data_IF_328952302371
#
_entry.id   IF_328952302371
#
_cell.length_a   1.000
_cell.length_b   1.000
_cell.length_c   1.000
_cell.angle_alpha   90.00
_cell.angle_beta   90.00
_cell.angle_gamma   90.00
#
_symmetry.space_group_name_H-M   'P 1'
#
loop_
_entity.id
_entity.type
_entity.pdbx_description
1 polymer ?
#
# COMPACT_ATOMS: atom_id res chain seq x y z
N UNK A 1 -24.57 32.78 -30.42
CA UNK A 1 -23.35 32.71 -29.64
C UNK A 1 -23.21 32.12 -27.92
N UNK A 2 -23.93 30.95 -27.86
CA UNK A 2 -23.97 30.66 -26.33
C UNK A 2 -22.32 30.12 -26.14
N UNK A 3 -22.08 31.26 -24.74
CA UNK A 3 -20.38 30.60 -24.28
C UNK A 3 -20.20 29.42 -24.00
N UNK A 4 -19.52 28.60 -24.40
CA UNK A 4 -19.04 26.73 -24.32
C UNK A 4 -18.93 27.08 -22.70
N UNK A 5 -20.02 26.15 -21.96
CA UNK A 5 -19.82 25.66 -20.60
C UNK A 5 -18.44 24.88 -20.48
N UNK A 6 -17.23 24.88 -20.27
CA UNK A 6 -16.06 24.15 -20.14
C UNK A 6 -16.99 22.98 -19.27
N UNK A 7 -16.56 21.25 -20.30
CA UNK A 7 -17.18 20.42 -19.30
C UNK A 7 -16.24 20.23 -17.94
N UNK A 8 -15.20 20.47 -17.86
CA UNK A 8 -14.70 20.52 -16.62
C UNK A 8 -14.86 21.57 -15.14
N UNK A 9 -14.96 20.96 -14.37
CA UNK A 9 -15.34 22.01 -13.03
C UNK A 9 -14.71 22.60 -12.97
N UNK A 10 -15.00 24.16 -12.05
CA UNK A 10 -14.46 25.69 -11.82
C UNK A 10 -13.18 25.13 -10.54
N UNK A 11 -11.91 25.90 -10.83
CA UNK A 11 -10.95 25.63 -9.75
C UNK A 11 -11.26 25.72 -8.23
N UNK A 12 -12.12 26.03 -7.68
CA UNK A 12 -12.81 26.39 -5.98
C UNK A 12 -13.40 24.97 -6.19
N UNK A 13 -14.31 24.57 -6.89
CA UNK A 13 -15.08 22.79 -6.61
C UNK A 13 -13.95 21.81 -6.75
N UNK A 14 -12.86 21.71 -7.93
CA UNK A 14 -11.90 20.92 -8.06
C UNK A 14 -10.69 21.07 -6.66
N UNK A 15 -10.62 22.50 -5.83
CA UNK A 15 -9.55 22.07 -4.65
C UNK A 15 -10.74 21.57 -3.53
N UNK A 16 -11.92 22.09 -3.71
CA UNK A 16 -12.81 21.09 -2.94
C UNK A 16 -13.33 19.95 -2.93
N UNK A 17 -13.30 19.18 -4.23
CA UNK A 17 -13.40 17.72 -4.25
C UNK A 17 -11.77 17.00 -3.83
N UNK A 18 -10.97 17.78 -4.30
CA UNK A 18 -9.58 17.56 -3.76
C UNK A 18 -9.27 17.13 -2.70
N UNK A 19 -9.65 17.89 -1.54
CA UNK A 19 -9.32 18.35 -0.24
C UNK A 19 -10.18 16.81 0.40
N UNK A 20 -11.81 16.78 0.07
CA UNK A 20 -12.26 15.85 0.26
C UNK A 20 -11.56 14.36 0.39
N UNK A 21 -11.06 13.65 -1.06
CA UNK A 21 -10.49 12.36 -1.35
C UNK A 21 -9.25 12.68 -0.85
N UNK A 22 -8.27 13.72 -0.66
CA UNK A 22 -7.08 13.64 -0.34
C UNK A 22 -7.25 13.32 1.61
N UNK A 23 -8.34 13.70 2.09
CA UNK A 23 -8.67 13.85 3.95
C UNK A 23 -8.72 12.74 3.63
N UNK A 24 -9.38 12.02 3.03
CA UNK A 24 -9.75 10.16 2.97
C UNK A 24 -8.41 9.08 2.64
N UNK A 25 -7.92 9.60 1.61
CA UNK A 25 -6.48 9.14 1.84
C UNK A 25 -5.48 9.00 2.61
N UNK A 26 -5.45 10.64 2.56
CA UNK A 26 -4.75 10.29 4.05
C UNK A 26 -4.71 9.35 5.64
N UNK A 27 -6.21 9.25 5.81
CA UNK A 27 -6.49 8.59 6.96
C UNK A 27 -6.35 7.07 6.18
N UNK A 28 -6.94 6.48 5.41
CA UNK A 28 -6.14 5.38 5.25
C UNK A 28 -4.66 5.06 4.85
N UNK A 29 -4.07 5.71 4.03
CA UNK A 29 -2.21 5.58 4.75
C UNK A 29 -1.88 5.23 6.37
N UNK A 30 -2.48 6.08 7.21
CA UNK A 30 -2.37 6.35 8.59
C UNK A 30 -2.87 5.34 9.33
N UNK A 31 -4.39 4.48 9.00
CA UNK A 31 -4.97 3.23 9.47
C UNK A 31 -3.90 2.38 9.00
N UNK A 32 -3.09 2.19 7.49
CA UNK A 32 -2.43 1.21 7.10
C UNK A 32 -1.14 1.10 7.99
N UNK A 33 -0.24 1.98 8.56
CA UNK A 33 0.65 1.83 8.49
C UNK A 33 1.06 1.94 10.32
N UNK A 34 0.00 2.62 10.87
CA UNK A 34 -0.22 2.98 12.34
C UNK A 34 0.05 1.50 13.27
N UNK A 35 -0.23 -0.17 12.52
CA UNK A 35 -0.04 -1.47 13.23
C UNK A 35 1.76 -1.17 13.51
N UNK A 36 2.50 -0.97 13.05
CA UNK A 36 4.15 -0.60 13.05
C UNK A 36 4.50 -0.15 14.58
N UNK A 37 3.76 1.45 14.53
CA UNK A 37 4.24 2.26 15.93
C UNK A 37 3.37 1.60 17.50
N UNK A 38 2.05 0.98 17.03
CA UNK A 38 1.03 0.00 17.86
C UNK A 38 2.18 -1.38 18.58
N UNK A 39 3.29 -1.44 17.69
CA UNK A 39 3.10 -3.06 17.84
C UNK A 39 4.07 -3.54 19.02
N UNK A 40 4.55 -2.73 19.95
CA UNK A 40 5.58 -3.11 20.92
C UNK A 40 4.21 -3.14 22.18
N UNK A 41 2.97 -1.99 21.86
CA UNK A 41 2.23 -2.04 23.11
C UNK A 41 0.82 -2.87 23.15
N UNK A 42 0.61 -2.98 22.02
CA UNK A 42 -0.24 -4.40 21.71
C UNK A 42 0.16 -5.75 21.76
N UNK A 43 1.67 -6.37 21.69
CA UNK A 43 2.43 -7.44 21.52
C UNK A 43 2.66 -7.65 23.75
N UNK A 44 2.59 -5.88 24.18
CA UNK A 44 3.04 -6.16 25.63
C UNK A 44 1.82 -6.26 26.04
N UNK A 45 0.67 -5.83 25.99
CA UNK A 45 -0.70 -5.84 26.50
C UNK A 45 -1.53 -7.10 26.01
N UNK A 46 -1.29 -7.64 25.44
CA UNK A 46 -2.12 -8.92 24.48
C UNK A 46 -0.93 -10.04 24.53
N UNK A 47 0.10 -10.06 25.00
CA UNK A 47 0.66 -11.16 25.37
C UNK A 47 0.90 -11.65 23.65
N UNK A 48 0.75 -10.85 22.58
CA UNK A 48 0.82 -11.57 21.11
C UNK A 48 1.72 -12.18 20.97
N UNK A 49 2.46 -13.37 19.78
CA UNK A 49 4.13 -14.26 19.02
C UNK A 49 3.84 -13.21 18.12
N UNK A 50 5.24 -12.95 17.62
CA UNK A 50 5.07 -12.41 16.51
C UNK A 50 4.74 -13.19 15.06
N UNK A 51 4.11 -14.54 15.23
CA UNK A 51 3.01 -14.56 14.43
C UNK A 51 1.51 -14.09 14.38
N UNK A 52 1.23 -13.63 15.52
CA UNK A 52 -0.21 -13.05 15.98
C UNK A 52 0.22 -11.64 15.45
N UNK A 53 0.98 -10.71 15.79
CA UNK A 53 1.60 -9.70 15.33
C UNK A 53 1.57 -9.39 13.85
N UNK A 54 2.11 -10.28 12.79
CA UNK A 54 2.05 -10.61 11.80
C UNK A 54 0.85 -10.89 10.78
N UNK A 55 -0.10 -11.81 11.31
CA UNK A 55 -1.41 -12.09 11.24
C UNK A 55 -2.22 -10.37 11.30
N UNK A 56 -2.49 -10.06 12.26
CA UNK A 56 -2.59 -9.19 12.83
C UNK A 56 -2.70 -7.82 11.93
N UNK A 57 -1.68 -7.53 11.95
CA UNK A 57 -1.43 -6.31 10.57
C UNK A 57 -1.56 -6.74 9.27
N UNK A 58 -1.25 -8.21 8.84
CA UNK A 58 -1.91 -9.01 7.66
C UNK A 58 -3.12 -8.61 7.24
N UNK A 59 -3.75 -8.74 8.43
CA UNK A 59 -5.67 -8.98 8.57
C UNK A 59 -5.85 -7.40 7.76
N UNK A 60 -5.64 -6.07 7.72
CA UNK A 60 -6.13 -5.29 7.31
C UNK A 60 -5.27 -5.42 5.22
N UNK A 61 -4.22 -5.85 5.14
CA UNK A 61 -3.66 -6.18 3.42
C UNK A 61 -4.84 -7.36 3.08
N UNK A 62 -4.82 -8.14 3.62
CA UNK A 62 -5.92 -9.43 3.45
C UNK A 62 -7.39 -8.74 3.04
N UNK A 63 -8.10 -7.99 3.98
CA UNK A 63 -9.28 -7.40 3.73
C UNK A 63 -9.13 -6.09 2.34
N UNK A 64 -7.97 -5.47 2.42
CA UNK A 64 -8.06 -4.67 1.11
C UNK A 64 -7.27 -5.23 0.11
N UNK A 65 -6.96 -6.49 -0.28
CA UNK A 65 -6.89 -7.04 -1.46
C UNK A 65 -8.26 -8.24 -1.74
N UNK A 66 -9.17 -8.48 -0.85
CA UNK A 66 -10.17 -8.79 -1.45
C UNK A 66 -11.05 -8.15 -2.11
N UNK A 67 -11.20 -6.70 -2.07
CA UNK A 67 -11.61 -5.99 -2.89
C UNK A 67 -11.19 -5.37 -3.72
N UNK A 68 -9.83 -6.03 -4.25
CA UNK A 68 -9.37 -5.57 -5.37
C UNK A 68 -10.01 -5.53 -7.05
N UNK A 69 -10.65 -6.87 -6.86
CA UNK A 69 -11.04 -7.23 -8.46
C UNK A 69 -12.41 -6.82 -8.80
N UNK A 70 -13.32 -6.42 -7.75
CA UNK A 70 -14.86 -5.77 -7.85
C UNK A 70 -14.49 -4.87 -7.97
N UNK A 71 -13.54 -3.80 -7.11
CA UNK A 71 -13.71 -2.41 -6.79
C UNK A 71 -14.13 -1.34 -8.05
N UNK A 72 -12.88 -1.71 -9.20
CA UNK A 72 -13.35 -1.69 -10.82
C UNK A 72 -14.94 -1.33 -11.04
N UNK A 73 -15.31 -2.32 -10.89
CA UNK A 73 -17.01 -2.14 -11.77
C UNK A 73 -17.96 -1.63 -10.87
N UNK A 74 -17.27 -1.82 -9.42
CA UNK A 74 -18.41 -0.93 -8.69
C UNK A 74 -18.45 0.80 -8.55
N UNK A 75 -16.87 0.98 -8.54
CA UNK A 75 -16.60 2.55 -9.34
C UNK A 75 -17.62 2.61 -10.71
N UNK A 76 -17.18 2.44 -11.73
CA UNK A 76 -17.97 2.55 -12.93
C UNK A 76 -19.63 1.89 -12.84
N UNK A 77 -20.04 1.77 -12.49
CA UNK A 77 -21.37 1.44 -12.16
C UNK A 77 -21.91 2.14 -11.01
N UNK A 78 -21.56 2.19 -10.17
CA UNK A 78 -21.91 3.39 -8.94
C UNK A 78 -21.13 5.01 -8.78
N UNK A 79 -20.20 4.86 -9.28
CA UNK A 79 -19.50 6.55 -9.07
C UNK A 79 -18.63 6.30 -8.23
N UNK A 80 -17.73 7.22 -7.95
CA UNK A 80 -16.64 7.29 -6.63
C UNK A 80 -17.42 7.83 -5.79
N UNK A 81 -18.31 8.81 -5.88
CA UNK A 81 -18.78 9.10 -4.29
C UNK A 81 -19.12 8.33 -3.80
N UNK A 82 -20.90 7.42 -4.35
CA UNK A 82 -21.13 6.33 -3.54
C UNK A 82 -19.88 5.18 -2.89
N UNK A 83 -19.77 4.80 -4.10
CA UNK A 83 -18.78 3.68 -3.11
C UNK A 83 -17.60 3.93 -2.04
N UNK A 84 -17.18 5.32 -2.27
CA UNK A 84 -15.98 5.60 -1.03
C UNK A 84 -17.35 5.69 -0.49
N UNK A 85 -17.97 6.24 -0.33
CA UNK A 85 -18.92 6.35 0.95
C UNK A 85 -19.41 5.14 1.63
N UNK A 86 -19.74 4.38 0.81
CA UNK A 86 -19.95 2.70 1.37
C UNK A 86 -18.73 1.69 2.20
N UNK A 87 -17.84 2.12 1.65
CA UNK A 87 -16.22 1.62 2.11
C UNK A 87 -16.16 2.21 3.22
N UNK A 88 -16.12 3.29 3.39
CA UNK A 88 -15.57 4.34 4.20
C UNK A 88 -16.56 4.22 5.99
N UNK A 89 -18.37 3.81 5.91
CA UNK A 89 -18.91 3.15 6.80
C UNK A 89 -17.67 1.99 7.31
N UNK A 90 -17.52 0.68 6.43
CA UNK A 90 -16.97 -0.38 7.03
C UNK A 90 -15.56 0.23 7.57
N UNK A 91 -14.75 1.09 6.97
CA UNK A 91 -13.82 1.48 7.58
C UNK A 91 -14.30 2.40 9.40
N UNK A 92 -15.33 2.91 9.23
CA UNK A 92 -16.01 3.57 10.74
C UNK A 92 -15.82 2.30 11.20
N UNK A 93 -16.82 1.07 10.96
CA UNK A 93 -17.02 0.03 11.87
C UNK A 93 -15.89 -0.56 12.27
N UNK A 94 -14.71 -0.62 11.70
CA UNK A 94 -13.37 -1.22 11.79
C UNK A 94 -12.66 -0.80 12.93
N UNK A 95 -12.64 0.48 12.94
CA UNK A 95 -11.62 1.60 13.78
C UNK A 95 -12.42 1.30 15.13
N UNK A 96 -14.34 1.66 15.41
CA UNK A 96 -14.71 1.27 16.31
C UNK A 96 -14.67 -0.09 16.58
N UNK A 97 -14.87 -1.14 16.17
CA UNK A 97 -14.33 -2.56 16.45
C UNK A 97 -12.82 -2.81 16.85
N UNK A 98 -11.67 -1.59 16.17
CA UNK A 98 -10.20 -2.06 17.13
C UNK A 98 -10.69 -1.55 18.44
N UNK A 99 -11.08 -0.06 18.25
CA UNK A 99 -10.84 0.44 19.40
C UNK A 99 -11.62 -0.23 20.62
N UNK A 100 -12.41 -1.01 20.70
CA UNK A 100 -13.10 -1.71 21.61
C UNK A 100 -13.00 -3.34 21.80
N UNK A 101 -12.11 -3.56 20.81
CA UNK A 101 -11.95 -5.02 20.86
C UNK A 101 -10.77 -5.33 22.22
N UNK A 102 -10.84 -6.89 23.05
CA UNK A 102 -10.34 -7.57 23.96
C UNK A 102 -9.70 -8.70 23.86
N UNK A 103 -10.05 -8.90 22.52
CA UNK A 103 -9.22 -10.40 22.19
C UNK A 103 -8.60 -10.24 20.77
N UNK A 104 -7.94 -11.41 20.49
CA UNK A 104 -6.88 -11.24 19.21
C UNK A 104 -7.90 -10.77 17.83
N UNK A 105 -8.67 -11.96 18.74
CA UNK A 105 -9.77 -12.57 16.91
C UNK A 105 -10.38 -11.07 16.59
N UNK A 106 -11.15 -10.38 17.84
CA UNK A 106 -11.47 -9.40 17.59
C UNK A 106 -10.86 -7.96 16.89
N UNK A 107 -9.52 -7.98 17.26
CA UNK A 107 -8.51 -6.91 16.96
C UNK A 107 -8.20 -7.24 15.36
N UNK A 108 -8.24 -8.60 14.59
CA UNK A 108 -7.76 -8.89 13.67
C UNK A 108 -9.24 -8.64 12.43
N UNK A 109 -10.56 -9.44 12.87
CA UNK A 109 -11.38 -9.16 12.15
C UNK A 109 -11.76 -7.70 11.95
N UNK A 110 -11.36 -6.35 13.24
CA UNK A 110 -11.38 -5.14 12.84
C UNK A 110 -10.52 -4.57 11.99
N UNK A 111 -9.04 -5.19 11.63
CA UNK A 111 -8.15 -4.82 10.78
C UNK A 111 -8.76 -5.20 9.38
N UNK A 112 -9.05 -6.57 9.29
CA UNK A 112 -9.60 -6.85 8.15
C UNK A 112 -10.76 -6.08 7.53
N UNK A 113 -12.01 -5.48 8.34
CA UNK A 113 -12.86 -4.13 8.20
C UNK A 113 -12.21 -3.11 7.97
N UNK A 114 -11.13 -2.54 8.40
CA UNK A 114 -10.63 -1.34 7.88
C UNK A 114 -9.84 -1.57 6.49
N UNK A 115 -9.16 -3.24 6.67
CA UNK A 115 -8.77 -2.67 4.73
C UNK A 115 -9.67 -2.93 3.85
N UNK A 116 -10.73 -3.70 3.69
CA UNK A 116 -11.91 -3.27 3.28
C UNK A 116 -12.64 -1.84 2.96
N UNK A 117 -12.72 -1.32 4.04
CA UNK A 117 -13.38 -0.01 4.18
C UNK A 117 -12.35 1.14 3.82
N UNK A 118 -11.19 1.05 3.47
CA UNK A 118 -10.21 2.36 2.79
C UNK A 118 -10.12 1.57 1.81
N UNK A 119 -9.86 0.80 0.90
CA UNK A 119 -8.91 0.07 -0.20
C UNK A 119 -9.73 0.93 -1.28
N UNK A 120 -10.96 1.91 -1.23
CA UNK A 120 -11.50 2.56 -2.61
C UNK A 120 -10.71 4.12 -2.32
N UNK A 121 -10.05 4.22 -1.44
CA UNK A 121 -9.84 5.70 -0.99
C UNK A 121 -8.85 6.28 -2.19
N UNK A 122 -8.10 5.53 -2.65
CA UNK A 122 -7.09 6.08 -4.00
C UNK A 122 -7.84 6.00 -5.42
N UNK A 123 -8.66 4.72 -5.51
CA UNK A 123 -8.93 4.56 -6.41
C UNK A 123 -10.41 5.21 -7.37
N UNK A 124 -11.22 5.08 -5.94
CA UNK A 124 -12.45 6.30 -6.41
C UNK A 124 -12.20 7.81 -6.81
N UNK A 125 -10.82 8.93 -6.07
CA UNK A 125 -10.56 9.73 -6.62
C UNK A 125 -10.21 10.00 -7.80
N UNK A 126 -8.94 8.87 -8.43
CA UNK A 126 -8.92 8.53 -9.33
C UNK A 126 -9.89 8.70 -10.63
N UNK A 127 -10.85 7.65 -10.32
CA UNK A 127 -11.97 7.65 -11.35
C UNK A 127 -12.79 8.87 -11.73
N UNK A 128 -13.14 9.77 -10.45
CA UNK A 128 -13.42 10.80 -10.12
C UNK A 128 -12.73 11.72 -11.36
N UNK A 129 -11.14 11.84 -10.84
CA UNK A 129 -10.77 13.25 -11.96
C UNK A 129 -11.10 12.81 -12.90
N UNK A 130 -10.63 11.79 -13.67
CA UNK A 130 -10.76 11.15 -15.17
C UNK A 130 -12.27 12.30 -15.81
N UNK A 131 -13.14 12.06 -15.09
CA UNK A 131 -14.27 12.88 -15.59
C UNK A 131 -14.36 14.24 -15.13
N UNK A 132 -13.88 14.81 -14.13
CA UNK A 132 -14.31 16.62 -13.67
C UNK A 132 -13.11 17.15 -13.95
N UNK A 133 -11.99 16.72 -13.96
CA UNK A 133 -10.76 17.43 -14.45
C UNK A 133 -10.15 17.62 -15.85
N UNK A 134 -9.56 18.81 -15.68
CA UNK A 134 -8.76 18.45 -17.88
C UNK A 134 -7.69 18.04 -17.33
N UNK A 135 -6.88 17.19 -18.16
CA UNK A 135 -5.78 16.25 -17.88
C UNK A 135 -4.30 16.73 -17.03
N UNK A 136 -4.41 18.07 -17.88
CA UNK A 136 -3.39 18.61 -16.75
C UNK A 136 -3.40 18.90 -15.06
N UNK A 137 -4.24 19.27 -14.67
CA UNK A 137 -5.07 19.21 -13.45
C UNK A 137 -5.33 17.72 -13.28
N UNK A 138 -5.88 16.73 -13.35
CA UNK A 138 -5.35 15.66 -13.15
C UNK A 138 -4.21 14.58 -13.10
N UNK A 139 -3.17 14.52 -13.85
CA UNK A 139 -1.89 14.53 -13.48
C UNK A 139 -1.52 15.45 -12.03
N UNK A 140 -1.36 16.10 -11.71
CA UNK A 140 -1.28 17.04 -10.38
C UNK A 140 -2.05 17.00 -9.59
N UNK A 141 -3.22 16.38 -9.64
CA UNK A 141 -4.05 15.75 -8.70
C UNK A 141 -3.75 14.05 -8.34
N UNK A 142 -3.21 13.87 -8.89
CA UNK A 142 -2.66 12.23 -9.17
C UNK A 142 -1.65 12.45 -7.92
N UNK A 143 -0.39 12.91 -8.36
CA UNK A 143 0.49 13.34 -7.79
C UNK A 143 0.47 13.83 -6.73
N UNK A 144 -0.12 14.85 -6.02
CA UNK A 144 -0.73 14.91 -4.97
C UNK A 144 -1.40 14.23 -3.92
N UNK A 145 -2.37 13.15 -4.49
CA UNK A 145 -2.88 12.05 -3.62
C UNK A 145 -1.66 11.30 -3.41
N UNK A 146 -0.89 10.53 -4.19
CA UNK A 146 0.22 9.78 -3.52
C UNK A 146 1.16 10.50 -1.96
N UNK A 147 1.77 11.90 -2.35
CA UNK A 147 1.98 12.47 -1.53
C UNK A 147 0.91 12.78 -0.14
N UNK A 148 -0.18 12.81 -0.30
CA UNK A 148 -1.24 12.95 0.96
C UNK A 148 -1.00 11.48 1.59
N UNK A 149 -0.84 10.66 0.65
CA UNK A 149 -1.03 9.23 1.17
C UNK A 149 0.74 8.78 2.17
N UNK A 150 1.85 9.69 1.55
CA UNK A 150 3.38 9.42 2.77
C UNK A 150 2.61 10.44 3.30
N UNK A 151 2.16 11.10 3.22
CA UNK A 151 2.23 12.22 4.94
C UNK A 151 1.21 11.76 5.67
N UNK A 152 -0.09 10.66 5.52
CA UNK A 152 -0.40 10.02 6.22
C UNK A 152 0.57 9.21 6.91
N UNK A 153 1.32 7.70 6.17
CA UNK A 153 2.11 7.24 6.50
C UNK A 153 3.06 8.03 7.76
N UNK A 154 3.85 9.44 7.46
CA UNK A 154 4.39 9.27 7.88
C UNK A 154 3.53 9.88 9.83
N UNK A 155 2.44 10.41 9.30
CA UNK A 155 1.46 11.45 10.88
C UNK A 155 1.45 9.79 11.63
N UNK A 156 1.61 8.59 10.93
CA UNK A 156 0.68 7.05 11.90
C UNK A 156 2.47 6.91 12.79
N UNK A 157 3.70 7.50 12.45
CA UNK A 157 4.68 6.97 13.63
C UNK A 157 4.80 8.08 14.78
N UNK A 158 5.90 9.09 14.90
CA UNK A 158 6.03 9.67 16.27
C UNK A 158 4.74 10.61 16.23
N UNK A 159 3.99 10.71 15.51
CA UNK A 159 2.47 11.86 16.08
C UNK A 159 1.45 10.68 16.92
N UNK A 160 1.58 9.58 16.37
CA UNK A 160 0.85 8.41 17.02
C UNK A 160 1.57 8.24 18.16
N UNK A 161 2.68 7.96 18.51
CA UNK A 161 3.97 7.30 19.44
C UNK A 161 3.52 8.52 20.47
N UNK A 162 3.29 10.04 20.01
CA UNK A 162 3.00 11.05 21.72
C UNK A 162 2.32 10.89 21.88
N UNK A 163 0.86 10.17 21.02
CA UNK A 163 -0.09 10.76 21.69
C UNK A 163 -0.76 9.14 22.54
N UNK A 164 0.01 8.18 22.19
CA UNK A 164 -0.05 6.92 23.01
C UNK A 164 0.01 6.98 24.43
N UNK A 165 1.01 7.27 24.91
CA UNK A 165 0.58 7.69 26.73
C UNK A 165 -0.07 8.53 27.25
N UNK A 166 -1.42 9.84 26.57
CA UNK A 166 -1.76 9.91 27.10
C UNK A 166 -3.56 9.70 26.74
N UNK A 167 -3.75 8.95 25.52
CA UNK A 167 -5.07 8.27 25.63
C UNK A 167 -4.78 7.11 25.34
N UNK A 168 -4.39 6.43 25.38
CA UNK A 168 -3.97 5.15 24.79
C UNK A 168 -4.71 4.80 22.95
N UNK A 169 -4.23 3.75 22.69
CA UNK A 169 -4.28 3.13 21.48
C UNK A 169 -6.00 3.14 21.04
N UNK A 170 -6.52 2.53 22.15
CA UNK A 170 -8.32 2.55 22.00
C UNK A 170 -8.66 3.89 21.20
N UNK A 171 -8.00 4.94 22.54
CA UNK A 171 -8.84 6.50 22.12
C UNK A 171 -8.29 6.78 20.60
N UNK A 172 -7.43 6.50 19.77
CA UNK A 172 -6.64 6.74 18.88
C UNK A 172 -7.49 5.99 17.58
N UNK A 173 -8.34 5.24 18.06
CA UNK A 173 -8.75 4.29 16.84
C UNK A 173 -10.15 4.96 16.93
N UNK A 174 -10.42 5.30 18.20
CA UNK A 174 -11.95 5.99 18.33
C UNK A 174 -11.99 7.25 17.77
N UNK A 175 -10.65 8.23 17.76
CA UNK A 175 -11.05 9.14 17.23
C UNK A 175 -10.43 9.24 15.60
N UNK A 176 -9.76 8.35 15.44
CA UNK A 176 -9.56 7.70 13.31
C UNK A 176 -11.15 7.86 13.31
N UNK A 177 -12.00 7.29 14.13
CA UNK A 177 -13.25 6.65 13.64
C UNK A 177 -13.92 8.30 13.20
N UNK A 178 -13.98 8.96 14.19
CA UNK A 178 -14.07 10.53 14.06
C UNK A 178 -14.07 10.93 12.66
N UNK A 179 -12.43 10.83 12.29
CA UNK A 179 -11.81 11.48 11.74
C UNK A 179 -12.36 10.84 10.22
N UNK A 180 -12.53 9.50 10.34
CA UNK A 180 -13.39 9.47 9.36
C UNK A 180 -14.74 9.75 8.78
N UNK A 181 -15.49 9.83 9.71
CA UNK A 181 -16.90 10.10 9.66
C UNK A 181 -16.49 12.00 9.20
N UNK A 182 -15.89 12.62 9.87
CA UNK A 182 -15.35 13.89 8.78
C UNK A 182 -15.40 13.70 7.59
N UNK A 183 -14.53 12.84 7.30
CA UNK A 183 -13.99 12.77 5.88
C UNK A 183 -14.79 12.78 4.53
N UNK A 184 -16.14 11.55 5.08
CA UNK A 184 -16.90 10.98 5.00
C UNK A 184 -18.00 12.17 4.57
N UNK A 185 -18.43 13.28 5.88
CA UNK A 185 -18.99 14.23 5.31
C UNK A 185 -18.78 15.41 4.50
N UNK A 186 -17.43 15.59 4.14
CA UNK A 186 -16.56 16.35 3.46
C UNK A 186 -16.98 15.85 1.85
N UNK A 187 -16.65 14.46 1.42
CA UNK A 187 -17.04 13.54 0.12
C UNK A 187 -18.40 14.16 0.20
N UNK A 188 -19.34 13.67 1.08
CA UNK A 188 -20.91 13.68 1.21
C UNK A 188 -21.34 15.49 0.29
N UNK A 189 -20.80 16.19 0.84
CA UNK A 189 -20.92 17.59 0.82
C UNK A 189 -20.17 18.11 -0.65
N UNK A 190 -19.03 18.12 -0.49
CA UNK A 190 -17.69 18.36 -1.82
C UNK A 190 -18.03 17.70 -3.30
N UNK A 191 -17.74 16.67 -3.21
CA UNK A 191 -17.81 15.94 -4.13
C UNK A 191 -19.23 15.82 -4.90
N UNK A 192 -19.37 16.06 -6.24
CA UNK A 192 -20.33 16.25 -6.82
C UNK A 192 -21.14 14.73 -7.36
N UNK A 193 -22.07 14.11 -8.08
CA UNK A 193 -23.21 13.11 -7.64
C UNK A 193 -22.33 12.51 -8.73
N UNK A 194 -22.43 11.43 -9.20
CA UNK A 194 -21.86 10.89 -10.56
C UNK A 194 -23.04 10.73 -11.16
N UNK A 195 -23.33 11.81 -12.99
CA UNK A 195 -24.23 11.01 -13.56
C UNK A 195 -23.46 10.46 -14.64
N UNK A 196 -24.06 9.29 -14.67
CA UNK A 196 -24.16 8.29 -16.39
C UNK A 196 -23.48 9.05 -17.50
N UNK A 197 -22.60 9.25 -18.57
CA UNK A 197 -22.94 9.67 -19.71
C UNK A 197 -24.28 8.87 -20.50
N UNK A 198 -25.08 9.48 -21.22
CA UNK A 198 -25.38 9.37 -21.99
C UNK A 198 -24.28 8.64 -22.98
N UNK A 199 -24.94 7.10 -23.16
CA UNK A 199 -23.73 6.54 -24.17
C UNK A 199 -24.15 5.86 -25.14
N UNK A 200 -23.52 6.73 -26.25
CA UNK A 200 -24.00 6.10 -27.47
C UNK A 200 -24.14 4.89 -27.46
N UNK A 201 -25.05 4.62 -28.87
CA UNK A 201 -25.21 2.79 -28.55
C UNK A 201 -23.88 2.03 -29.26
N UNK A 202 -23.00 2.80 -30.24
CA UNK A 202 -21.89 2.18 -30.22
C UNK A 202 -20.80 1.71 -29.26
N UNK A 203 -20.59 2.63 -27.89
CA UNK A 203 -20.33 2.28 -26.93
C UNK A 203 -20.38 1.41 -25.56
N UNK A 204 -22.03 0.91 -26.40
CA UNK A 204 -22.24 -0.19 -25.78
C UNK A 204 -22.32 -1.27 -26.18
N UNK A 205 -21.84 -1.69 -27.43
CA UNK A 205 -21.38 -2.38 -27.79
C UNK A 205 -20.06 -2.99 -27.58
N UNK A 206 -19.27 -1.93 -27.70
CA UNK A 206 -17.84 -1.84 -27.14
C UNK A 206 -17.91 -2.16 -25.94
N UNK A 207 -18.45 -1.65 -24.94
CA UNK A 207 -18.52 -1.96 -23.39
C UNK A 207 -19.07 -3.59 -23.36
N UNK A 208 -20.58 -3.97 -24.08
CA UNK A 208 -20.43 -5.12 -24.07
C UNK A 208 -19.57 -6.48 -24.78
N UNK A 209 -18.78 -5.96 -25.33
CA UNK A 209 -17.79 -7.31 -25.96
C UNK A 209 -16.54 -6.96 -24.39
N UNK A 210 -16.11 -5.56 -24.17
CA UNK A 210 -14.91 -5.56 -22.75
C UNK A 210 -15.58 -6.34 -21.90
N UNK A 211 -16.95 -6.35 -21.36
CA UNK A 211 -17.41 -7.34 -20.17
C UNK A 211 -17.36 -8.12 -20.35
N UNK A 212 -17.22 -9.26 -21.23
CA UNK A 212 -18.11 -10.13 -21.85
C UNK A 212 -16.38 -11.30 -21.28
N UNK A 213 -14.98 -10.53 -21.75
CA UNK A 213 -13.65 -11.00 -21.65
C UNK A 213 -12.94 -10.94 -19.73
N UNK A 214 -14.00 -10.38 -19.39
CA UNK A 214 -13.36 -10.66 -17.73
C UNK A 214 -11.70 -10.62 -17.48
N UNK A 215 -11.08 -11.10 -16.55
CA UNK A 215 -9.78 -11.00 -15.92
C UNK A 215 -9.41 -12.11 -17.12
N UNK A 216 -9.38 -13.04 -17.69
CA UNK A 216 -9.20 -13.92 -18.40
C UNK A 216 -7.89 -13.43 -18.97
N UNK A 217 -8.03 -12.79 -20.02
CA UNK A 217 -6.81 -12.17 -20.48
C UNK A 217 -5.83 -11.88 -19.53
N UNK A 218 -5.64 -11.81 -19.31
CA UNK A 218 -4.59 -10.85 -17.88
C UNK A 218 -4.00 -12.20 -17.09
N UNK A 219 -4.43 -13.18 -16.32
CA UNK A 219 -3.79 -14.14 -15.79
C UNK A 219 -3.63 -15.37 -16.49
N UNK A 220 -4.02 -15.46 -18.36
CA UNK A 220 -3.22 -16.08 -19.24
C UNK A 220 -1.68 -15.28 -19.70
N UNK A 221 -1.78 -14.05 -19.55
CA UNK A 221 -0.25 -13.72 -19.88
C UNK A 221 0.91 -13.75 -19.16
N UNK A 222 1.59 -14.21 -20.15
CA UNK A 222 3.48 -14.47 -19.62
C UNK A 222 3.75 -13.71 -18.70
N UNK A 223 3.88 -12.20 -19.67
CA UNK A 223 4.51 -10.84 -19.11
C UNK A 223 3.83 -11.00 -17.88
N UNK A 224 2.62 -11.12 -17.25
CA UNK A 224 1.65 -10.96 -15.87
C UNK A 224 2.57 -11.62 -14.88
N UNK A 225 2.61 -12.87 -15.14
CA UNK A 225 3.04 -14.06 -14.44
C UNK A 225 5.14 -13.59 -14.18
N UNK A 226 5.07 -13.40 -14.98
CA UNK A 226 6.66 -12.62 -15.15
C UNK A 226 6.64 -12.05 -13.87
N UNK A 227 5.95 -10.80 -13.99
CA UNK A 227 5.93 -9.61 -13.23
C UNK A 227 5.50 -9.71 -11.58
N UNK A 228 4.37 -10.97 -11.44
CA UNK A 228 3.31 -11.49 -10.03
C UNK A 228 5.06 -11.55 -9.33
N UNK A 229 5.53 -12.53 -9.23
CA UNK A 229 6.23 -12.87 -8.12
C UNK A 229 7.40 -11.77 -7.42
N UNK A 230 7.59 -10.96 -8.54
CA UNK A 230 8.63 -9.49 -7.72
C UNK A 230 7.70 -8.88 -7.11
N UNK A 231 6.61 -8.54 -7.72
CA UNK A 231 5.20 -7.89 -7.24
C UNK A 231 5.34 -8.67 -5.75
N UNK A 232 4.31 -9.80 -5.73
CA UNK A 232 4.08 -10.35 -4.34
C UNK A 232 5.33 -9.91 -3.61
N UNK A 233 6.74 -10.98 -3.78
CA UNK A 233 7.75 -10.71 -2.42
C UNK A 233 8.69 -9.75 -2.26
N UNK A 234 8.90 -8.60 -3.25
CA UNK A 234 9.70 -7.74 -3.07
C UNK A 234 8.70 -6.36 -3.18
N UNK A 235 7.90 -5.97 -3.43
CA UNK A 235 7.02 -5.03 -3.20
C UNK A 235 6.48 -5.13 -2.06
N UNK A 236 5.45 -6.97 -1.93
CA UNK A 236 4.93 -7.31 -0.65
C UNK A 236 5.67 -6.54 0.25
N UNK A 237 7.02 -7.26 0.11
CA UNK A 237 8.41 -7.44 1.24
C UNK A 237 8.42 -5.83 1.46
N UNK A 238 8.95 -4.99 0.71
CA UNK A 238 8.95 -3.73 1.06
C UNK A 238 8.00 -3.25 1.88
N UNK A 239 6.66 -3.22 1.86
CA UNK A 239 5.37 -2.54 2.26
C UNK A 239 4.89 -3.84 3.91
N UNK A 240 5.94 -4.74 3.81
CA UNK A 240 5.55 -5.56 4.58
C UNK A 240 6.60 -5.18 5.90
N UNK A 241 7.71 -5.14 6.00
CA UNK A 241 8.47 -4.26 6.37
C UNK A 241 8.22 -2.75 6.97
N UNK A 242 8.15 -1.93 5.65
CA UNK A 242 7.24 -0.62 5.86
C UNK A 242 6.31 -0.17 7.22
N UNK A 243 5.34 -1.41 6.82
CA UNK A 243 4.45 -1.27 7.57
C UNK A 243 4.24 -2.27 9.34
N UNK A 244 5.15 -2.82 8.96
CA UNK A 244 5.17 -3.75 10.44
C UNK A 244 6.72 -4.05 11.08
N UNK A 245 7.48 -4.63 9.90
CA UNK A 245 8.48 -5.21 10.79
C UNK A 245 9.49 -4.25 10.82
N UNK A 246 10.02 -3.77 10.25
CA UNK A 246 10.90 -2.97 10.88
C UNK A 246 10.68 -1.88 12.16
N UNK A 247 9.50 -1.62 12.79
CA UNK A 247 9.64 -1.58 14.38
C UNK A 247 9.97 -2.43 15.00
N UNK A 248 9.56 -3.94 15.23
CA UNK A 248 9.68 -5.27 15.86
C UNK A 248 11.74 -5.52 15.76
N UNK A 249 11.74 -5.60 14.46
CA UNK A 249 13.18 -5.07 13.80
C UNK A 249 13.90 -4.48 14.60
N UNK A 250 14.04 -2.99 14.66
CA UNK A 250 14.64 -1.87 15.61
C UNK A 250 14.45 -2.31 17.11
N UNK A 251 13.20 -2.72 17.50
CA UNK A 251 12.84 -2.64 19.07
C UNK A 251 13.84 -4.30 19.59
N UNK A 252 13.86 -5.43 19.13
CA UNK A 252 14.39 -6.82 19.35
C UNK A 252 15.62 -6.47 18.93
N UNK A 253 15.99 -6.53 17.98
CA UNK A 253 17.42 -6.85 17.16
C UNK A 253 18.40 -5.75 17.49
N UNK A 254 17.84 -4.42 17.11
CA UNK A 254 18.58 -3.16 17.55
C UNK A 254 18.62 -2.34 18.57
N UNK A 255 17.39 -3.09 19.66
CA UNK A 255 17.42 -2.74 21.22
C UNK A 255 17.24 -1.28 21.61
N UNK A 256 16.37 -0.44 20.22
CA UNK A 256 15.34 0.51 20.41
C UNK A 256 14.25 0.52 21.54
N UNK A 257 14.60 1.85 21.90
CA UNK A 257 13.31 1.95 22.69
C UNK A 257 11.81 2.30 21.89
N UNK A 258 10.58 2.45 22.58
CA UNK A 258 9.33 2.31 21.60
C UNK A 258 10.03 4.36 20.68
N UNK A 259 10.10 4.83 21.28
CA UNK A 259 10.13 6.02 21.04
C UNK A 259 11.50 6.30 19.77
N UNK A 260 12.33 6.01 20.30
CA UNK A 260 13.39 5.42 18.95
C UNK A 260 13.25 4.80 17.43
N UNK A 261 12.11 3.77 17.72
CA UNK A 261 11.77 2.88 16.70
C UNK A 261 10.78 3.75 15.81
N UNK A 262 9.89 4.19 16.91
CA UNK A 262 8.98 5.18 15.82
C UNK A 262 9.50 6.25 15.41
N UNK A 263 10.96 7.18 16.05
CA UNK A 263 11.68 7.87 15.50
C UNK A 263 12.29 7.58 14.45
N UNK A 264 12.61 6.21 14.32
CA UNK A 264 13.16 5.32 12.92
C UNK A 264 12.30 5.22 11.89
N UNK A 265 10.84 5.18 12.19
CA UNK A 265 9.78 4.76 11.23
C UNK A 265 9.44 6.17 10.87
N UNK A 266 9.39 7.08 11.40
CA UNK A 266 9.15 8.17 11.17
C UNK A 266 10.71 8.81 9.76
N UNK A 267 11.60 8.65 9.95
CA UNK A 267 13.01 8.73 8.97
C UNK A 267 12.44 7.81 7.96
N UNK A 268 11.96 6.26 8.31
CA UNK A 268 11.95 5.41 7.17
C UNK A 268 10.53 5.98 5.93
N UNK A 269 9.56 6.59 7.26
CA UNK A 269 8.89 7.12 5.67
C UNK A 269 9.24 8.59 4.92
N UNK A 270 9.28 9.54 6.04
CA UNK A 270 10.11 10.46 5.41
C UNK A 270 11.15 10.19 4.11
N UNK A 271 11.80 9.43 4.18
CA UNK A 271 12.93 8.92 2.72
C UNK A 271 12.15 8.30 2.11
N UNK A 272 11.01 7.44 2.41
CA UNK A 272 9.86 6.84 1.46
C UNK A 272 9.40 7.85 0.27
N UNK A 273 8.87 9.15 1.16
CA UNK A 273 8.38 10.24 0.57
C UNK A 273 9.18 11.27 -0.67
N UNK A 274 10.55 11.44 -0.09
CA UNK A 274 11.37 12.25 -0.63
C UNK A 274 11.63 11.06 -1.93
N UNK A 275 12.14 9.30 -1.82
CA UNK A 275 12.46 8.74 -3.08
C UNK A 275 11.01 8.59 -4.11
N UNK A 276 9.91 8.54 -3.64
CA UNK A 276 8.88 8.55 -4.50
C UNK A 276 8.51 9.85 -4.96
N UNK A 277 9.03 10.98 -4.66
CA UNK A 277 8.98 12.09 -5.33
C UNK A 277 9.92 12.23 -6.09
N UNK A 278 11.33 12.05 -5.79
CA UNK A 278 12.63 11.49 -6.59
C UNK A 278 12.45 10.82 -8.26
N UNK A 279 11.90 9.82 -7.69
CA UNK A 279 10.80 8.47 -8.93
C UNK A 279 9.74 9.33 -9.79
N UNK A 280 9.11 10.06 -9.03
CA UNK A 280 8.35 11.06 -10.15
C UNK A 280 9.04 12.11 -11.25
N UNK A 281 10.29 13.16 -10.83
CA UNK A 281 10.87 13.64 -11.50
C UNK A 281 11.89 12.97 -12.61
N UNK A 282 12.76 11.75 -11.59
CA UNK A 282 13.69 11.08 -12.48
C UNK A 282 13.06 9.95 -13.69
N UNK A 283 11.54 9.23 -13.10
CA UNK A 283 10.90 8.28 -14.53
C UNK A 283 11.06 8.99 -16.09
N UNK A 284 10.40 10.20 -15.77
CA UNK A 284 10.01 10.88 -16.93
C UNK A 284 11.60 10.95 -18.06
N UNK A 285 12.97 11.11 -17.22
CA UNK A 285 13.65 11.49 -18.27
C UNK A 285 14.46 10.45 -18.17
N UNK A 286 14.36 9.49 -17.29
CA UNK A 286 14.77 7.88 -17.95
C UNK A 286 14.23 7.32 -19.37
N UNK A 287 12.79 7.83 -19.50
CA UNK A 287 12.28 7.11 -20.63
C UNK A 287 12.66 8.04 -21.56
N UNK A 288 12.72 9.04 -21.71
CA UNK A 288 13.36 9.42 -23.04
C UNK A 288 14.54 9.38 -23.36
N UNK A 289 15.74 8.84 -22.01
CA UNK A 289 17.12 8.07 -22.53
C UNK A 289 16.91 6.94 -23.13
N UNK A 290 15.78 6.23 -23.40
CA UNK A 290 15.16 5.09 -23.61
C UNK A 290 14.96 3.69 -22.99
N UNK A 291 15.59 4.19 -21.31
CA UNK A 291 15.55 3.03 -20.41
C UNK A 291 13.96 2.69 -20.08
N UNK A 292 13.44 1.01 -20.07
CA UNK A 292 12.57 0.73 -20.11
C UNK A 292 12.96 0.42 -18.21
N UNK A 293 11.17 0.19 -18.04
CA UNK A 293 11.07 -0.19 -16.52
C UNK A 293 11.62 -1.12 -16.02
N UNK A 294 11.81 -2.70 -16.78
CA UNK A 294 12.25 -3.87 -17.07
C UNK A 294 13.55 -4.05 -16.86
N UNK A 295 14.11 -2.48 -17.20
CA UNK A 295 15.92 -2.91 -17.27
C UNK A 295 16.31 -2.17 -15.75
N UNK A 296 15.43 -0.98 -15.49
CA UNK A 296 15.68 -0.55 -14.02
C UNK A 296 15.73 -1.29 -13.15
N UNK A 297 14.63 -2.31 -12.83
CA UNK A 297 14.27 -2.93 -12.00
C UNK A 297 15.40 -3.83 -11.58
N UNK A 298 15.98 -5.01 -12.95
CA UNK A 298 16.56 -5.59 -13.48
C UNK A 298 18.10 -4.92 -12.49
N UNK A 299 18.37 -3.67 -12.83
CA UNK A 299 19.77 -3.58 -12.18
C UNK A 299 19.71 -2.83 -10.92
N UNK A 300 18.42 -2.38 -10.55
CA UNK A 300 18.73 -1.81 -8.98
C UNK A 300 17.71 -2.58 -8.43
N UNK A 301 17.12 -3.41 -8.41
CA UNK A 301 16.55 -4.49 -7.37
C UNK A 301 17.62 -5.43 -6.52
N UNK A 302 18.56 -5.31 -7.37
CA UNK A 302 19.88 -6.61 -6.55
C UNK A 302 20.12 -5.66 -5.36
N UNK A 303 20.62 -4.39 -5.58
CA UNK A 303 20.82 -3.28 -4.46
C UNK A 303 20.29 -3.48 -2.94
N UNK A 304 18.72 -3.79 -2.99
CA UNK A 304 18.44 -3.94 -1.76
C UNK A 304 18.25 -5.35 -1.23
N UNK A 305 19.03 -6.55 -2.34
CA UNK A 305 19.15 -7.83 -1.59
C UNK A 305 20.54 -7.55 -0.85
N UNK A 306 21.35 -7.05 -1.34
CA UNK A 306 22.87 -6.89 -0.53
C UNK A 306 22.38 -5.81 0.76
N UNK A 307 21.55 -5.19 0.37
CA UNK A 307 21.31 -3.91 2.18
C UNK A 307 20.18 -5.07 3.33
N UNK A 308 19.53 -5.90 2.15
CA UNK A 308 18.90 -6.92 3.62
C UNK A 308 19.88 -7.78 3.61
N UNK A 309 20.62 -7.96 2.95
CA UNK A 309 21.76 -9.06 3.83
C UNK A 309 22.95 -8.75 4.82
N UNK A 310 23.12 -7.01 4.44
CA UNK A 310 23.42 -6.20 5.44
C UNK A 310 23.00 -6.35 6.74
N UNK A 311 21.55 -6.35 6.72
CA UNK A 311 21.02 -6.12 7.90
C UNK A 311 21.01 -7.55 8.70
N UNK A 312 20.64 -8.37 7.99
CA UNK A 312 20.66 -9.82 8.31
C UNK A 312 21.91 -10.05 9.38
N UNK A 313 23.30 -9.90 8.80
CA UNK A 313 24.23 -9.99 8.66
C UNK A 313 24.75 -9.32 9.94
N UNK A 314 24.58 -7.91 10.03
CA UNK A 314 24.83 -7.41 10.94
C UNK A 314 24.38 -7.56 12.46
N UNK A 315 22.64 -7.34 12.14
CA UNK A 315 22.33 -7.55 13.08
C UNK A 315 22.10 -6.46 14.03
N UNK A 316 22.40 -6.80 15.71
CA UNK A 316 22.37 -6.12 16.71
C UNK A 316 23.99 -5.49 16.56
N UNK A 317 24.97 -5.14 15.95
CA UNK A 317 25.76 -4.89 15.62
C UNK A 317 26.02 -2.99 14.56
N UNK A 318 24.50 -3.29 14.26
CA UNK A 318 24.03 -2.07 14.42
C UNK A 318 23.87 -0.66 14.74
N UNK A 319 23.00 -0.93 16.03
CA UNK A 319 23.12 -0.43 17.18
C UNK A 319 22.10 0.49 16.61
N UNK A 320 22.65 2.12 16.89
CA UNK A 320 21.94 3.15 16.39
C UNK A 320 21.71 3.97 14.90
N UNK A 321 22.61 2.96 14.30
CA UNK A 321 22.17 2.70 12.60
C UNK A 321 21.33 2.17 12.19
N UNK A 322 20.53 1.09 12.75
CA UNK A 322 19.67 0.42 12.74
C UNK A 322 18.31 1.02 11.40
N UNK A 323 17.60 2.09 12.43
CA UNK A 323 17.41 2.66 11.64
C UNK A 323 17.43 3.63 10.33
N UNK A 324 18.82 4.19 10.11
CA UNK A 324 19.06 4.49 8.56
C UNK A 324 19.47 3.33 7.45
N UNK A 325 20.09 1.98 8.08
CA UNK A 325 19.89 0.68 6.89
C UNK A 325 18.81 0.37 6.72
N UNK A 326 17.87 0.69 7.47
CA UNK A 326 16.35 -0.03 7.18
C UNK A 326 16.00 0.80 5.84
N UNK A 327 16.16 2.65 5.99
CA UNK A 327 15.51 3.19 5.28
C UNK A 327 16.14 3.00 3.86
N UNK A 328 17.37 2.52 3.91
CA UNK A 328 18.28 2.66 2.87
C UNK A 328 17.93 1.33 2.29
N UNK A 329 17.55 0.12 2.73
CA UNK A 329 16.57 -1.23 2.61
C UNK A 329 15.20 -0.40 1.86
N UNK A 330 14.34 0.15 1.96
CA UNK A 330 13.53 0.46 1.86
C UNK A 330 13.38 1.12 0.61
N UNK A 331 14.38 2.89 0.27
CA UNK A 331 15.26 3.44 -0.33
C UNK A 331 15.11 2.18 -1.58
N UNK A 332 16.11 1.43 -1.74
CA UNK A 332 16.57 0.57 -2.80
C UNK A 332 15.49 -0.27 -2.90
N UNK A 333 14.37 -0.65 -2.19
CA UNK A 333 13.58 -1.43 -2.63
C UNK A 333 12.34 -1.24 -3.82
N UNK A 334 12.41 0.22 -3.71
CA UNK A 334 11.49 1.36 -4.70
C UNK A 334 11.79 1.39 -6.27
N UNK A 335 12.89 0.36 -6.75
CA UNK A 335 12.86 -0.17 -7.79
C UNK A 335 12.03 -0.74 -8.56
N UNK A 336 11.04 -1.83 -7.48
CA UNK A 336 9.89 -2.56 -7.81
C UNK A 336 9.32 -1.99 -8.25
N UNK A 337 8.97 -0.45 -7.37
CA UNK A 337 7.63 0.05 -7.52
C UNK A 337 6.67 0.49 -9.51
N UNK A 338 7.94 0.25 -10.08
CA UNK A 338 8.11 0.31 -11.47
C UNK A 338 7.60 -0.81 -12.41
N UNK A 339 7.17 -1.76 -11.55
CA UNK A 339 6.68 -3.03 -11.93
C UNK A 339 4.94 -2.67 -12.35
N UNK A 340 4.60 -2.04 -11.34
CA UNK A 340 3.17 -1.75 -11.41
C UNK A 340 2.28 -0.61 -12.71
N UNK A 341 3.17 0.39 -12.77
CA UNK A 341 2.98 1.15 -14.49
C UNK A 341 3.74 0.55 -15.88
N UNK A 342 4.56 -0.85 -15.86
CA UNK A 342 4.93 -1.66 -16.30
C UNK A 342 3.56 -2.38 -16.84
N UNK A 343 2.92 -3.11 -15.63
CA UNK A 343 1.89 -4.17 -16.04
C UNK A 343 0.42 -3.21 -16.98
N UNK A 344 0.47 -2.31 -16.27
CA UNK A 344 -0.60 -1.75 -16.69
C UNK A 344 -0.80 -0.97 -18.12
N UNK A 345 1.14 -0.48 -19.16
CA UNK A 345 1.19 -0.64 -20.18
C UNK A 345 1.32 -1.92 -21.27
N UNK A 346 1.72 -2.97 -20.60
CA UNK A 346 2.04 -3.97 -21.16
C UNK A 346 0.24 -4.66 -22.32
N UNK A 347 -0.82 -4.27 -21.62
CA UNK A 347 -1.89 -4.29 -21.91
C UNK A 347 -2.69 -3.11 -22.44
N UNK A 348 -3.46 -4.18 -23.63
CA UNK A 348 -4.16 -3.11 -24.23
C UNK A 348 -5.23 -1.73 -23.37
N UNK A 349 -5.86 -0.66 -24.27
CA UNK A 349 -6.23 0.39 -22.88
C UNK A 349 -7.88 -0.36 -22.25
N UNK A 350 -8.22 -1.07 -22.38
CA UNK A 350 -9.24 -1.22 -22.17
C UNK A 350 -8.74 -2.78 -21.16
N UNK A 351 -8.07 -3.56 -21.35
CA UNK A 351 -7.55 -4.16 -20.19
C UNK A 351 -6.83 -4.01 -19.13
N UNK A 352 -6.18 -2.64 -19.75
CA UNK A 352 -4.72 -2.19 -18.36
C UNK A 352 -5.36 -1.95 -17.28
N UNK A 353 -6.80 -1.18 -16.59
CA UNK A 353 -7.18 -1.24 -15.57
C UNK A 353 -7.28 -2.35 -14.70
N UNK A 354 -7.97 -3.70 -15.34
CA UNK A 354 -7.90 -4.72 -15.02
C UNK A 354 -6.61 -5.81 -14.70
N UNK A 355 -5.43 -5.44 -15.61
CA UNK A 355 -4.21 -5.68 -14.93
C UNK A 355 -3.42 -5.27 -14.02
N UNK A 356 -3.84 -4.01 -13.88
CA UNK A 356 -3.23 -3.06 -12.22
C UNK A 356 -4.22 -3.31 -11.55
N UNK A 357 -5.63 -4.05 -11.57
CA UNK A 357 -6.07 -4.55 -10.11
C UNK A 357 -5.81 -5.93 -10.22
N UNK A 358 -5.20 -6.92 -10.99
CA UNK A 358 -5.20 -8.12 -10.67
C UNK A 358 -3.28 -8.18 -10.24
N UNK A 359 -2.84 -7.36 -10.42
CA UNK A 359 -1.87 -6.87 -10.00
C UNK A 359 -0.99 -6.24 -8.49
N UNK A 360 -2.52 -5.15 -7.97
CA UNK A 360 -2.58 -4.38 -6.77
C UNK A 360 -2.83 -6.14 -5.62
N UNK A 361 -3.83 -6.58 -5.81
CA UNK A 361 -4.23 -8.05 -5.79
C UNK A 361 -3.27 -8.82 -5.32
N UNK A 362 -2.41 -9.27 -6.34
CA UNK A 362 -1.01 -9.91 -6.12
C UNK A 362 -0.03 -9.12 -5.18
N UNK A 363 0.38 -8.08 -4.97
CA UNK A 363 0.96 -7.07 -4.49
C UNK A 363 0.63 -6.85 -3.00
N UNK A 364 -0.77 -6.73 -2.59
CA UNK A 364 -1.34 -6.77 -1.38
C UNK A 364 -1.14 -8.00 -0.57
N UNK A 365 -1.78 -9.65 -1.56
CA UNK A 365 -1.69 -10.71 -1.45
C UNK A 365 -0.06 -11.16 -0.28
N UNK A 366 0.63 -10.14 -1.42
CA UNK A 366 2.06 -11.03 -0.88
C UNK A 366 2.29 -10.16 0.09
N UNK A 367 2.02 -8.39 0.88
CA UNK A 367 2.15 -7.80 1.90
C UNK A 367 1.28 -8.90 3.35
N UNK A 368 0.53 -9.51 2.70
CA UNK A 368 -0.20 -10.18 3.88
C UNK A 368 0.55 -11.51 4.28
N UNK A 369 0.93 -12.42 3.19
CA UNK A 369 1.81 -13.70 3.28
C UNK A 369 2.94 -13.19 4.20
N UNK A 370 3.62 -12.68 3.53
CA UNK A 370 5.22 -11.90 4.05
C UNK A 370 5.32 -11.36 5.52
N UNK A 371 4.33 -10.83 5.63
CA UNK A 371 3.96 -10.15 7.22
C UNK A 371 3.59 -11.05 7.74
N UNK A 372 2.53 -12.20 7.87
CA UNK A 372 2.60 -13.32 8.66
C UNK A 372 4.00 -14.78 8.73
N UNK A 373 4.17 -14.71 7.27
CA UNK A 373 5.10 -15.27 7.10
C UNK A 373 6.29 -14.90 8.32
N UNK A 374 6.76 -14.08 7.98
CA UNK A 374 7.78 -14.02 8.91
C UNK A 374 7.60 -13.85 10.40
N UNK A 375 6.25 -13.89 10.96
CA UNK A 375 6.19 -14.08 12.22
C UNK A 375 6.10 -15.36 12.05
N UNK A 376 5.26 -15.99 11.65
CA UNK A 376 5.36 -17.19 11.72
C UNK A 376 7.20 -17.84 11.50
N UNK A 377 7.87 -17.42 10.50
CA UNK A 377 9.26 -18.15 11.39
C UNK A 377 9.58 -17.85 12.03
N UNK A 378 9.85 -16.61 12.84
CA UNK A 378 10.39 -16.34 14.16
C UNK A 378 10.25 -17.01 15.21
N UNK A 379 8.37 -17.09 15.46
CA UNK A 379 8.30 -18.38 16.54
C UNK A 379 8.50 -19.48 16.07
N UNK A 380 8.48 -19.74 15.05
CA UNK A 380 9.28 -21.29 14.54
C UNK A 380 10.55 -21.52 14.90
N UNK A 381 11.23 -20.55 14.78
CA UNK A 381 12.82 -20.53 15.14
C UNK A 381 13.23 -20.41 16.82
N UNK A 382 11.78 -19.78 17.39
CA UNK A 382 12.19 -19.90 18.82
C UNK A 382 11.72 -21.22 19.20
N UNK A 383 10.67 -21.75 18.55
CA UNK A 383 10.24 -23.36 19.24
C UNK A 383 11.65 -23.53 19.29
N UNK A 384 12.68 -24.03 18.22
CA UNK A 384 13.98 -24.53 18.50
C UNK A 384 14.58 -23.94 19.13
N UNK A 385 14.42 -23.30 20.22
CA UNK A 385 15.61 -22.48 21.12
C UNK A 385 16.47 -21.76 20.78
N UNK A 386 16.23 -21.16 19.45
CA UNK A 386 17.12 -19.99 19.22
C UNK A 386 16.53 -18.43 19.71
N UNK A 387 18.01 -17.97 20.29
CA UNK A 387 17.45 -16.31 20.77
C UNK A 387 16.62 -15.80 19.79
N UNK A 388 15.94 -14.81 20.46
CA UNK A 388 14.84 -13.83 19.75
C UNK A 388 15.75 -13.22 18.52
N UNK A 389 16.70 -12.63 18.25
CA UNK A 389 17.77 -11.92 17.60
C UNK A 389 17.71 -13.15 16.52
N UNK A 390 18.37 -14.12 16.82
CA UNK A 390 18.46 -15.54 16.32
C UNK A 390 17.08 -15.79 15.24
N UNK A 391 16.24 -15.58 16.20
CA UNK A 391 15.17 -16.08 15.38
C UNK A 391 14.73 -15.20 14.05
N UNK A 392 14.54 -13.82 14.33
CA UNK A 392 14.19 -12.43 13.61
C UNK A 392 15.37 -12.65 12.26
N UNK A 393 16.69 -12.66 12.45
CA UNK A 393 17.74 -12.92 11.17
C UNK A 393 17.52 -14.33 10.21
N UNK A 394 16.81 -14.90 10.86
CA UNK A 394 16.75 -16.84 10.69
C UNK A 394 14.99 -15.96 9.73
N UNK A 395 14.30 -15.48 9.95
CA UNK A 395 12.96 -15.27 9.60
C UNK A 395 13.09 -14.53 8.06
N UNK A 396 14.10 -13.17 8.81
CA UNK A 396 14.14 -12.34 7.65
C UNK A 396 15.26 -12.95 6.34
N UNK A 397 16.04 -13.68 6.78
CA UNK A 397 16.96 -14.61 5.80
C UNK A 397 16.39 -15.65 4.87
N UNK A 398 14.80 -16.04 5.46
CA UNK A 398 14.50 -16.85 4.03
C UNK A 398 12.96 -15.98 3.40
N UNK A 399 12.77 -14.72 4.18
CA UNK A 399 12.32 -13.70 3.45
C UNK A 399 13.32 -13.07 2.17
N UNK A 400 14.10 -13.07 2.45
CA UNK A 400 15.51 -12.36 1.51
C UNK A 400 15.76 -13.82 0.57
N UNK A 401 15.63 -14.73 0.69
CA UNK A 401 15.56 -16.05 -0.05
C UNK A 401 14.76 -16.37 -1.05
N UNK A 402 13.13 -15.66 -0.58
CA UNK A 402 12.14 -15.72 -1.38
C UNK A 402 12.11 -14.15 -2.21
N UNK A 403 12.68 -13.52 -1.79
CA UNK A 403 12.71 -12.04 -2.67
C UNK A 403 13.63 -12.32 -4.10
N UNK A 404 14.92 -12.88 -3.82
CA UNK A 404 15.94 -13.31 -4.67
C UNK A 404 15.26 -14.35 -5.45
N UNK A 405 14.69 -15.12 -5.22
CA UNK A 405 14.24 -16.18 -5.75
C UNK A 405 13.19 -15.86 -7.27
N UNK A 406 12.44 -14.60 -6.58
CA UNK A 406 10.85 -14.17 -7.62
C UNK A 406 11.81 -13.40 -8.20
N UNK A 407 13.17 -12.90 -8.34
CA UNK A 407 13.67 -12.13 -9.01
C UNK A 407 14.35 -13.07 -10.05
N UNK A 408 14.98 -13.90 -9.50
CA UNK A 408 15.92 -15.09 -10.18
C UNK A 408 14.94 -15.09 -11.49
N UNK A 409 13.58 -15.48 -10.81
CA UNK A 409 12.40 -16.04 -11.72
C UNK A 409 12.16 -14.79 -13.06
N UNK A 410 12.08 -13.23 -12.89
CA UNK A 410 11.75 -12.32 -13.29
C UNK A 410 12.65 -11.94 -14.19
N UNK A 411 14.46 -12.80 -13.69
CA UNK A 411 15.29 -12.99 -14.79
C UNK A 411 15.53 -13.75 -16.34
N UNK A 412 15.10 -14.47 -15.31
CA UNK A 412 15.06 -16.36 -15.81
C UNK A 412 13.67 -16.00 -17.82
N UNK A 413 12.47 -15.76 -17.14
CA UNK A 413 11.73 -15.43 -17.80
C UNK A 413 11.67 -14.41 -18.76
N UNK A 414 12.51 -13.59 -18.93
CA UNK A 414 12.83 -12.34 -19.92
C UNK A 414 13.49 -13.03 -21.17
N UNK A 415 14.29 -14.22 -20.47
CA UNK A 415 15.18 -14.36 -22.19
C UNK A 415 14.22 -15.75 -23.11
N UNK A 416 13.04 -16.16 -22.41
CA UNK A 416 12.38 -17.41 -23.47
C UNK A 416 10.85 -16.44 -24.46
N UNK A 417 11.47 -14.83 -24.12
CA UNK A 417 10.07 -13.93 -25.18
C UNK A 417 11.35 -13.20 -26.20
N UNK A 418 12.62 -13.32 -25.62
CA UNK A 418 13.79 -13.02 -27.10
C UNK A 418 14.43 -13.79 -28.25
N UNK A 419 13.89 -15.29 -27.92
CA UNK A 419 14.22 -15.96 -29.08
C UNK A 419 12.71 -16.47 -29.59
#
# INVERSE_FOLDING_TARGET
MNPTTSPFMARRQILGVFLAFAAAYFLSALIRAITATLSPTLTQELALSAQDLGLLAGGYFLGFAATQLPLGKWLDKHGPKKVLLSFLVVAVLGCIAFSLAQSFIGLWLARVLCGVGVSACLMAPLTGYRRWMAPGAQLRANSWMLMTGSLGMVSSTLPVQWLMPIIGWRAIFAGLAVLVVLSMVMIYVLVPVWEKPETDPQDLQLKAIETEEGYGPVWRSAYFWRMAPIGFFCYGGLLALQTLWAAPWMTVVGGYSPLDAATGLFAINLAMLVTFWAWGLVTPRLAKLGFLPNQIIAWGQPISFGVLAWIIVSGPQLGDNTAWVLSLFCISSTFVSLAQPAVGMAFPPHLAGRALSAYNLVIFVGVFVVQWGIGLGVDLFKSFGWSPVLAFQAAFSVFGLCAVASYVYFQLANRDNSA
#
